data_IF_512820919738
#
_entry.id   IF_512820919738
#
_cell.length_a   1.000
_cell.length_b   1.000
_cell.length_c   1.000
_cell.angle_alpha   90.00
_cell.angle_beta   90.00
_cell.angle_gamma   90.00
#
_symmetry.space_group_name_H-M   'P 1'
#
loop_
_entity.id
_entity.type
_entity.pdbx_description
1 polymer ?
#
# COMPACT_ATOMS: atom_id res chain seq x y z
N UNK A 1 1.07 12.55 -18.23
CA UNK A 1 1.39 13.42 -16.43
C UNK A 1 -0.01 12.50 -15.82
N UNK A 2 -1.08 11.74 -17.35
CA UNK A 2 -1.71 11.08 -16.59
C UNK A 2 -2.26 10.11 -16.15
N UNK A 3 -1.35 9.52 -16.21
CA UNK A 3 -1.23 8.13 -15.53
C UNK A 3 -0.67 7.68 -13.83
N UNK A 4 -0.27 8.99 -13.04
CA UNK A 4 0.39 8.45 -12.50
C UNK A 4 -1.25 9.07 -11.23
N UNK A 5 -2.04 9.76 -11.70
CA UNK A 5 -2.67 10.84 -10.89
C UNK A 5 -3.55 10.08 -9.82
N UNK A 6 -4.39 8.52 -9.98
CA UNK A 6 -5.71 8.35 -9.45
C UNK A 6 -4.58 7.33 -8.34
N UNK A 7 -2.82 6.77 -8.48
CA UNK A 7 -2.48 6.14 -7.38
C UNK A 7 -1.56 7.18 -6.26
N UNK A 8 -1.28 8.54 -6.89
CA UNK A 8 -1.00 9.72 -6.10
C UNK A 8 -1.94 10.16 -5.27
N UNK A 9 -3.52 10.05 -5.76
CA UNK A 9 -4.76 10.44 -4.62
C UNK A 9 -4.96 9.14 -4.20
N UNK A 10 -4.96 8.29 -4.27
CA UNK A 10 -5.09 7.33 -3.10
C UNK A 10 -3.54 7.27 -1.78
N UNK A 11 -2.61 7.02 -2.55
CA UNK A 11 -1.20 7.64 -1.11
C UNK A 11 -1.75 8.73 -0.75
N UNK A 12 -2.25 9.85 -1.40
CA UNK A 12 -2.73 11.05 -0.34
C UNK A 12 -3.58 10.71 0.75
N UNK A 13 -4.88 9.86 0.06
CA UNK A 13 -5.74 9.58 1.14
C UNK A 13 -5.04 8.61 1.91
N UNK A 14 -4.69 8.00 1.66
CA UNK A 14 -3.79 6.43 2.75
C UNK A 14 -2.70 7.34 3.63
N UNK A 15 -1.84 7.97 3.60
CA UNK A 15 -0.81 9.07 4.28
C UNK A 15 -1.86 10.13 5.17
N UNK A 16 -3.05 10.28 4.79
CA UNK A 16 -3.53 11.40 5.55
C UNK A 16 -4.08 10.21 6.89
N UNK A 17 -4.90 9.11 6.23
CA UNK A 17 -6.03 8.07 7.34
C UNK A 17 -4.81 7.70 7.84
N UNK A 18 -3.70 7.37 7.41
CA UNK A 18 -2.11 6.85 8.15
C UNK A 18 -1.68 7.70 9.48
N UNK A 19 -1.63 9.17 9.43
CA UNK A 19 -1.49 10.05 10.29
C UNK A 19 -2.72 10.25 11.06
N UNK A 20 -3.70 10.28 10.58
CA UNK A 20 -4.92 10.39 11.61
C UNK A 20 -4.93 9.26 12.59
N UNK A 21 -4.51 7.52 12.33
CA UNK A 21 -4.55 6.73 12.95
C UNK A 21 -3.87 7.11 14.01
N UNK A 22 -2.37 7.61 13.35
CA UNK A 22 -1.31 7.66 14.28
C UNK A 22 -1.60 8.71 15.60
N UNK A 23 -2.03 9.73 15.12
CA UNK A 23 -2.07 10.30 15.99
C UNK A 23 -3.43 10.12 17.44
N UNK A 24 -4.42 9.85 16.62
CA UNK A 24 -5.50 8.76 17.31
C UNK A 24 -4.63 8.36 18.59
N UNK A 25 -4.01 7.03 18.14
CA UNK A 25 -3.37 6.08 18.89
C UNK A 25 -2.74 6.93 20.26
N UNK A 26 -1.50 7.57 20.12
CA UNK A 26 -0.14 8.20 19.77
C UNK A 26 -0.61 9.30 21.53
N UNK A 27 -1.65 10.09 20.56
CA UNK A 27 -2.09 11.30 21.64
C UNK A 27 -3.38 11.61 22.03
N UNK A 28 -4.40 10.94 21.61
CA UNK A 28 -5.29 10.64 22.31
C UNK A 28 -5.77 9.13 22.81
N UNK A 29 -4.70 8.45 23.10
CA UNK A 29 -4.51 6.93 23.99
C UNK A 29 -5.69 6.04 23.19
N UNK A 30 -6.19 6.08 22.38
CA UNK A 30 -7.59 5.04 21.45
C UNK A 30 -6.30 3.84 21.30
N UNK A 31 -7.63 2.82 22.05
CA UNK A 31 -7.00 1.38 21.50
C UNK A 31 -6.44 1.54 19.70
N UNK A 32 -5.29 0.83 20.71
CA UNK A 32 -4.32 0.23 18.85
C UNK A 32 -4.73 -0.07 18.19
N UNK A 33 -5.68 -1.71 18.65
CA UNK A 33 -6.11 -2.62 18.19
C UNK A 33 -7.20 -2.14 17.17
N UNK A 34 -8.39 -1.27 17.64
CA UNK A 34 -9.22 -1.02 16.72
C UNK A 34 -9.08 0.57 16.10
N UNK A 35 -8.35 1.27 15.84
CA UNK A 35 -7.77 2.06 15.19
C UNK A 35 -6.88 1.64 13.96
N UNK A 36 -6.11 0.78 14.06
CA UNK A 36 -5.10 0.25 13.38
C UNK A 36 -5.97 -0.43 12.27
N UNK A 37 -7.00 -1.55 13.06
CA UNK A 37 -7.82 -2.40 11.99
C UNK A 37 -9.07 -1.26 10.96
N UNK A 38 -9.48 -0.20 11.81
CA UNK A 38 -10.53 0.63 10.95
C UNK A 38 -9.48 1.15 9.94
N UNK A 39 -8.27 1.78 9.94
CA UNK A 39 -7.46 2.30 9.35
C UNK A 39 -6.87 1.01 8.18
N UNK A 40 -6.84 -0.26 8.50
CA UNK A 40 -6.95 -1.52 7.59
C UNK A 40 -7.39 -1.24 6.65
N UNK A 41 -9.31 -1.14 7.21
CA UNK A 41 -9.94 -1.39 6.52
C UNK A 41 -10.43 -0.42 5.40
N UNK A 42 -10.25 0.78 5.78
CA UNK A 42 -10.39 1.75 4.65
C UNK A 42 -8.89 2.10 3.58
N UNK A 43 -7.70 1.80 4.35
CA UNK A 43 -7.13 1.40 3.07
C UNK A 43 -7.19 0.98 2.21
N UNK A 44 -7.52 -0.42 2.35
CA UNK A 44 -8.54 -1.82 1.56
C UNK A 44 -8.85 -0.83 0.26
N UNK A 45 -10.03 -0.60 0.89
CA UNK A 45 -11.27 0.33 0.21
C UNK A 45 -10.86 1.38 -0.37
N UNK A 46 -9.77 2.28 -0.09
CA UNK A 46 -8.97 3.28 -1.13
C UNK A 46 -8.20 2.67 -2.18
N UNK A 47 -7.31 1.76 -1.81
CA UNK A 47 -6.34 1.21 -3.17
C UNK A 47 -7.93 0.04 -4.04
N UNK A 48 -8.12 -0.45 -3.60
CA UNK A 48 -8.76 -1.48 -4.44
C UNK A 48 -10.29 -0.52 -5.24
N UNK A 49 -10.32 1.07 -4.49
CA UNK A 49 -11.40 2.14 -5.68
C UNK A 49 -10.34 2.76 -6.74
N UNK A 50 -9.30 3.06 -6.01
CA UNK A 50 -7.83 3.34 -7.09
C UNK A 50 -7.88 2.64 -8.06
N UNK A 51 -7.44 0.92 -7.56
CA UNK A 51 -6.84 0.21 -8.88
C UNK A 51 -8.35 -0.16 -10.20
N UNK A 52 -9.09 -0.52 -9.42
CA UNK A 52 -10.85 -0.71 -10.35
C UNK A 52 -10.69 0.54 -11.21
N UNK A 53 -10.33 1.85 -11.21
CA UNK A 53 -10.61 3.62 -11.74
C UNK A 53 -9.68 2.87 -12.36
N UNK A 54 -8.28 3.19 -12.13
CA UNK A 54 -6.86 2.89 -12.95
C UNK A 54 -7.14 1.63 -14.09
N UNK A 55 -7.22 0.49 -13.92
CA UNK A 55 -7.40 -0.48 -14.75
C UNK A 55 -9.10 -0.52 -15.68
N UNK A 56 -10.08 0.20 -15.20
CA UNK A 56 -10.92 0.71 -16.06
C UNK A 56 -10.16 1.63 -17.01
N UNK A 57 -9.30 2.64 -16.84
CA UNK A 57 -8.50 3.40 -17.74
C UNK A 57 -7.41 2.81 -18.59
N UNK A 58 -7.36 1.38 -18.43
CA UNK A 58 -5.76 0.84 -19.35
C UNK A 58 -5.24 0.63 -18.42
N UNK A 59 -3.97 -0.70 -18.87
CA UNK A 59 -3.30 -1.53 -18.14
C UNK A 59 -2.07 -0.34 -17.54
N UNK A 60 -1.15 0.84 -18.01
CA UNK A 60 -0.88 1.52 -17.84
C UNK A 60 -1.30 2.53 -16.44
N UNK A 61 -2.74 2.35 -16.03
CA UNK A 61 -2.86 3.50 -15.20
C UNK A 61 -3.01 2.77 -14.15
N UNK A 62 -3.11 0.83 -14.15
CA UNK A 62 -3.37 0.52 -13.16
C UNK A 62 -2.39 0.10 -12.85
N UNK A 63 -0.85 -0.32 -13.51
CA UNK A 63 0.51 -0.51 -13.22
C UNK A 63 0.82 0.88 -12.13
N UNK A 64 0.56 1.97 -12.76
CA UNK A 64 1.08 3.20 -11.86
C UNK A 64 0.16 3.35 -10.72
N UNK A 65 -0.65 3.03 -10.46
CA UNK A 65 -1.32 2.74 -9.17
C UNK A 65 -0.86 2.16 -8.32
N UNK A 66 -0.03 0.77 -8.78
CA UNK A 66 0.62 -0.16 -8.43
C UNK A 66 2.09 0.36 -7.56
N UNK A 67 2.44 0.90 -8.83
CA UNK A 67 4.54 1.42 -8.84
C UNK A 67 3.98 3.06 -7.77
N UNK A 68 2.70 3.19 -7.86
CA UNK A 68 2.72 4.36 -6.59
C UNK A 68 2.75 4.36 -5.39
N UNK A 69 2.51 3.40 -4.83
CA UNK A 69 2.40 2.41 -3.71
C UNK A 69 4.28 1.42 -3.27
N UNK A 70 4.12 1.10 -4.22
CA UNK A 70 5.19 -0.15 -3.78
C UNK A 70 6.35 0.45 -3.76
N UNK A 71 6.78 1.43 -4.64
CA UNK A 71 8.61 2.49 -4.60
C UNK A 71 8.03 3.02 -3.49
N UNK A 72 7.41 4.31 -2.80
CA UNK A 72 7.63 4.42 -1.69
C UNK A 72 7.40 3.53 -0.57
N UNK A 73 6.87 2.52 -0.16
CA UNK A 73 6.85 1.42 0.22
C UNK A 73 8.23 0.83 0.51
N UNK A 74 8.80 0.59 -0.32
CA UNK A 74 9.98 -0.38 -0.16
C UNK A 74 11.15 0.67 0.08
N UNK A 75 11.44 1.99 0.00
CA UNK A 75 11.96 2.67 -0.26
C UNK A 75 12.01 3.57 1.42
N UNK A 76 11.18 3.50 2.05
CA UNK A 76 10.66 3.56 3.76
C UNK A 76 10.63 2.49 4.51
N UNK A 77 10.48 1.13 3.71
CA UNK A 77 11.24 -0.02 4.86
C UNK A 77 12.61 -0.05 4.89
N UNK A 78 13.44 0.22 3.58
CA UNK A 78 14.79 -0.02 3.26
C UNK A 78 15.37 0.71 4.16
N UNK A 79 14.93 2.21 4.44
CA UNK A 79 15.51 3.58 5.11
C UNK A 79 15.12 2.58 6.71
N UNK A 80 14.35 2.11 7.11
CA UNK A 80 13.83 1.17 8.52
C UNK A 80 14.91 0.46 8.53
N UNK A 81 14.85 -0.26 7.88
CA UNK A 81 16.26 -1.76 7.77
C UNK A 81 17.69 -1.05 8.06
N UNK A 82 17.90 -0.18 7.40
CA UNK A 82 19.47 0.77 7.44
C UNK A 82 19.27 1.35 8.88
N UNK A 83 18.35 2.09 9.27
CA UNK A 83 18.76 2.45 10.53
C UNK A 83 18.66 1.93 11.88
N UNK A 84 19.17 0.67 11.40
CA UNK A 84 19.72 -0.04 12.92
C UNK A 84 21.04 -0.06 13.14
N UNK A 85 21.82 0.38 12.33
CA UNK A 85 23.38 1.23 12.09
C UNK A 85 23.52 2.10 12.12
N UNK A 86 22.65 3.39 12.91
CA UNK A 86 23.26 4.88 12.57
C UNK A 86 22.76 5.54 14.42
N UNK A 87 22.97 6.66 14.15
CA UNK A 87 23.06 7.24 15.30
C UNK A 87 21.15 7.27 15.89
N UNK A 88 21.01 7.51 17.52
CA UNK A 88 19.59 7.46 17.61
C UNK A 88 18.87 8.38 17.13
N UNK A 89 19.00 9.69 16.84
CA UNK A 89 18.58 10.41 16.40
C UNK A 89 17.68 10.46 14.90
N UNK A 90 18.55 10.27 13.61
CA UNK A 90 17.83 9.57 12.79
C UNK A 90 17.60 8.63 12.12
N UNK A 91 17.58 7.66 13.25
CA UNK A 91 17.01 6.39 13.43
C UNK A 91 15.32 6.36 14.27
N UNK A 92 15.56 7.74 14.71
CA UNK A 92 13.86 7.87 15.15
C UNK A 92 13.18 8.31 14.43
N UNK A 93 13.39 9.01 13.44
CA UNK A 93 12.75 9.87 12.03
C UNK A 93 12.69 8.56 11.50
N UNK A 94 13.26 7.38 10.86
CA UNK A 94 13.09 6.44 9.98
C UNK A 94 12.18 5.63 10.47
N UNK A 95 12.37 5.11 11.85
CA UNK A 95 11.56 4.44 12.38
C UNK A 95 10.17 5.26 13.15
N UNK A 96 9.59 6.39 12.86
CA UNK A 96 8.60 7.17 13.33
C UNK A 96 7.85 6.88 11.74
N UNK A 97 8.67 7.00 10.38
CA UNK A 97 8.25 7.13 9.14
C UNK A 97 8.14 6.00 9.04
N UNK A 98 8.42 4.40 9.20
CA UNK A 98 7.57 3.18 9.25
C UNK A 98 6.25 2.69 9.68
N UNK A 99 6.75 3.25 11.25
CA UNK A 99 5.43 2.92 11.99
C UNK A 99 4.28 3.57 11.39
N UNK A 100 4.30 5.04 11.13
CA UNK A 100 3.25 5.96 10.37
C UNK A 100 2.53 4.98 9.55
N UNK A 101 3.74 4.71 8.60
CA UNK A 101 3.06 4.06 6.82
C UNK A 101 2.68 2.57 6.92
N UNK A 102 3.32 2.40 7.74
CA UNK A 102 3.12 0.78 7.77
C UNK A 102 2.24 -0.22 8.69
N UNK A 103 2.65 0.63 10.00
CA UNK A 103 1.29 -0.39 11.23
C UNK A 103 -0.09 -0.17 10.87
N UNK A 104 -0.67 0.37 9.97
CA UNK A 104 -1.89 0.59 9.65
C UNK A 104 -2.01 -1.22 8.65
N UNK A 105 -0.75 -1.67 7.90
CA UNK A 105 -1.32 -2.50 6.83
C UNK A 105 -0.42 -4.17 7.56
N UNK A 106 0.73 -3.68 8.48
CA UNK A 106 0.92 -4.65 9.16
C UNK A 106 0.40 -5.00 10.57
N UNK A 107 -0.71 -4.53 11.06
CA UNK A 107 -1.59 -4.43 12.09
C UNK A 107 -2.53 -6.24 11.68
N UNK A 108 -2.08 -6.85 13.44
CA UNK A 108 -2.59 -7.86 13.75
C UNK A 108 -1.33 -8.83 13.49
N UNK A 109 -0.20 -8.88 12.83
CA UNK A 109 0.45 -9.43 12.28
C UNK A 109 1.62 -9.41 13.68
N UNK A 110 2.01 -10.81 13.94
CA UNK A 110 2.76 -11.13 15.39
C UNK A 110 4.75 -10.09 14.82
N UNK A 111 4.62 -9.61 15.38
CA UNK A 111 5.65 -9.04 15.87
C UNK A 111 7.08 -9.98 16.20
N UNK A 112 6.87 -11.00 16.28
CA UNK A 112 8.26 -12.04 16.15
C UNK A 112 8.46 -12.35 14.64
N UNK A 113 7.53 -12.18 13.96
CA UNK A 113 7.55 -12.93 12.43
C UNK A 113 8.79 -11.61 11.74
N UNK A 114 8.70 -10.58 12.45
CA UNK A 114 9.73 -9.50 11.60
C UNK A 114 11.04 -9.37 12.59
N UNK A 115 11.08 -9.83 13.82
CA UNK A 115 12.62 -10.16 14.47
C UNK A 115 12.86 -11.41 13.98
N UNK A 116 12.51 -12.32 13.76
CA UNK A 116 13.05 -13.85 13.25
C UNK A 116 13.22 -13.80 11.80
N UNK A 117 12.58 -12.61 11.03
CA UNK A 117 12.83 -12.63 9.50
C UNK A 117 13.05 -11.35 9.01
N UNK A 118 14.26 -10.73 9.36
CA UNK A 118 14.34 -9.30 9.28
C UNK A 118 13.98 -8.51 7.81
N UNK A 119 13.96 -9.26 6.86
CA UNK A 119 13.93 -8.92 5.72
C UNK A 119 12.89 -9.29 4.80
N UNK A 120 11.78 -9.42 5.75
CA UNK A 120 10.56 -9.66 5.68
C UNK A 120 9.90 -7.90 5.54
N UNK A 121 10.32 -6.90 6.89
CA UNK A 121 10.24 -5.66 7.04
C UNK A 121 10.53 -5.08 5.96
N UNK A 122 11.07 -6.00 4.90
CA UNK A 122 11.50 -4.68 3.95
C UNK A 122 9.92 -5.03 2.07
N UNK A 123 9.82 -6.50 2.18
CA UNK A 123 9.34 -6.75 1.31
C UNK A 123 7.68 -6.98 1.33
N UNK A 124 7.23 -7.08 3.03
CA UNK A 124 5.81 -7.94 3.53
C UNK A 124 4.97 -6.49 2.95
N UNK A 125 5.26 -5.09 3.34
CA UNK A 125 4.15 -4.31 3.17
C UNK A 125 3.77 -4.13 1.55
N UNK A 126 4.91 -4.23 0.60
CA UNK A 126 4.59 -4.37 -0.79
C UNK A 126 3.45 -5.39 -1.25
N UNK A 127 3.89 -6.45 -0.93
CA UNK A 127 3.52 -8.00 -1.17
C UNK A 127 1.45 -8.10 -0.86
N UNK A 128 1.41 -7.38 0.02
CA UNK A 128 0.19 -7.02 0.27
C UNK A 128 -0.90 -5.82 -0.82
N UNK A 129 -0.52 -5.13 -1.18
CA UNK A 129 -0.43 -4.21 -2.40
C UNK A 129 -0.50 -5.12 -3.71
N UNK A 130 0.14 -5.96 -3.48
CA UNK A 130 0.33 -6.83 -5.22
C UNK A 130 -0.82 -7.56 -5.00
N UNK A 131 -1.34 -8.02 -3.47
CA UNK A 131 -2.25 -9.47 -3.48
C UNK A 131 -3.43 -8.58 -3.45
N UNK A 132 -3.52 -7.20 -3.17
CA UNK A 132 -4.93 -6.23 -3.67
C UNK A 132 -4.86 -6.37 -4.90
N UNK A 133 -3.90 -6.02 -5.77
CA UNK A 133 -3.78 -5.60 -7.14
C UNK A 133 -4.16 -7.10 -8.03
N UNK A 134 -4.59 -7.84 -7.47
CA UNK A 134 -4.60 -9.59 -8.64
C UNK A 134 -6.02 -9.65 -9.16
N UNK A 135 -6.88 -9.10 -8.02
CA UNK A 135 -8.43 -9.28 -8.59
C UNK A 135 -8.71 -8.05 -9.96
N UNK A 136 -8.45 -6.99 -9.12
CA UNK A 136 -8.38 -6.13 -10.12
C UNK A 136 -8.19 -6.12 -11.77
N UNK A 137 -6.51 -6.89 -11.51
CA UNK A 137 -5.80 -7.02 -12.53
C UNK A 137 -6.42 -8.45 -13.53
N UNK A 138 -6.81 -9.25 -12.76
CA UNK A 138 -7.53 -10.56 -13.83
C UNK A 138 -8.66 -10.13 -14.24
N UNK A 139 -9.37 -9.55 -13.50
CA UNK A 139 -10.48 -8.64 -14.47
C UNK A 139 -10.22 -8.53 -15.76
N UNK A 140 -9.72 -6.96 -15.68
CA UNK A 140 -9.20 -6.19 -16.70
C UNK A 140 -8.88 -7.38 -17.65
N UNK A 141 -7.57 -8.22 -17.42
CA UNK A 141 -7.01 -9.44 -18.74
C UNK A 141 -8.41 -9.75 -19.21
N UNK A 142 -8.96 -10.58 -18.58
CA UNK A 142 -10.79 -11.00 -18.65
C UNK A 142 -11.61 -10.53 -20.23
N UNK A 143 -11.20 -9.07 -19.57
CA UNK A 143 -12.60 -8.28 -20.38
C UNK A 143 -11.46 -7.95 -21.90
N UNK A 144 -10.18 -8.06 -21.57
CA UNK A 144 -9.75 -7.46 -22.63
C UNK A 144 -9.48 -8.69 -23.85
N UNK A 145 -9.39 -9.87 -23.03
CA UNK A 145 -9.73 -11.06 -24.03
C UNK A 145 -10.75 -10.98 -24.71
N UNK A 146 -11.78 -10.66 -23.95
CA UNK A 146 -13.47 -10.44 -24.55
C UNK A 146 -13.45 -9.84 -25.98
N UNK A 147 -13.06 -8.63 -25.64
CA UNK A 147 -13.26 -7.80 -25.99
C UNK A 147 -12.36 -7.78 -28.00
N UNK A 148 -10.72 -8.93 -27.50
CA UNK A 148 -10.76 -9.17 -28.99
C UNK A 148 -11.65 -9.96 -29.39
N UNK A 149 -12.07 -10.97 -29.11
CA UNK A 149 -12.51 -11.82 -29.77
C UNK A 149 -14.05 -11.22 -30.29
N UNK A 150 -14.64 -10.55 -29.76
CA UNK A 150 -15.86 -10.27 -30.57
C UNK A 150 -15.38 -8.96 -31.96
N UNK A 151 -14.00 -8.54 -31.83
CA UNK A 151 -13.73 -7.93 -33.22
C UNK A 151 -13.40 -8.87 -34.24
N UNK A 152 -13.07 -10.19 -33.67
CA UNK A 152 -13.07 -11.25 -34.77
C UNK A 152 -14.07 -12.02 -35.36
N UNK A 153 -15.02 -11.54 -34.93
CA UNK A 153 -16.42 -11.92 -34.95
C UNK A 153 -17.30 -11.16 -36.39
N UNK A 154 -16.59 -10.08 -36.24
CA UNK A 154 -17.75 -8.79 -37.14
C UNK A 154 -16.44 -8.40 -38.04
N UNK A 155 -15.46 -8.63 -38.27
CA UNK A 155 -14.47 -8.86 -39.68
C UNK A 155 -14.89 -9.95 -40.89
#
# INVERSE_FOLDING_TARGET
>A
MGKLKYGMAALLLYAMLASVAYIAVTYWNWNSGIVYSIAFLLSVVIWYEALNRAFARGLGQGMGVIFSYIVPSLIISFLYFTANGITVAEAGFKNWLYQLYHLPLLFGLNNSLFSDYSFLVIIFPSLLMLILAIYPFTRYIIKAIESQHTQYIFR
#
